data_IF_507970414491
#
_entry.id   IF_507970414491
#
_cell.length_a   1.000
_cell.length_b   1.000
_cell.length_c   1.000
_cell.angle_alpha   90.00
_cell.angle_beta   90.00
_cell.angle_gamma   90.00
#
_symmetry.space_group_name_H-M   'P 1'
#
loop_
_entity.id
_entity.type
_entity.pdbx_description
1 polymer ?
#
# COMPACT_ATOMS: atom_id res chain seq x y z
N UNK A 1 -71.14 0.56 -12.31
CA UNK A 1 -70.12 -0.31 -11.08
C UNK A 1 -68.22 -0.42 -11.34
N UNK A 2 -67.80 0.08 -10.47
CA UNK A 2 -66.02 -0.51 -10.33
C UNK A 2 -65.15 0.36 -11.03
N UNK A 3 -64.80 1.21 -10.69
CA UNK A 3 -63.94 2.01 -11.24
C UNK A 3 -61.84 1.25 -11.46
N UNK A 4 -61.38 2.03 -12.70
CA UNK A 4 -60.21 1.66 -13.02
C UNK A 4 -59.00 2.48 -12.63
N UNK A 5 -59.08 3.00 -11.86
CA UNK A 5 -57.88 2.77 -11.08
C UNK A 5 -56.69 3.50 -11.89
N UNK A 6 -56.46 4.82 -12.00
CA UNK A 6 -54.91 5.38 -11.94
C UNK A 6 -53.95 4.65 -11.70
N UNK A 7 -52.48 4.32 -12.75
CA UNK A 7 -51.23 3.92 -12.61
C UNK A 7 -50.42 4.25 -13.21
N UNK A 8 -50.06 5.02 -12.95
CA UNK A 8 -48.99 6.15 -13.20
C UNK A 8 -47.91 5.68 -12.92
N UNK A 9 -46.52 4.50 -13.70
CA UNK A 9 -45.45 4.01 -13.43
C UNK A 9 -44.82 4.63 -14.52
N UNK A 10 -44.41 5.63 -13.93
CA UNK A 10 -43.03 6.11 -14.30
C UNK A 10 -41.57 5.39 -13.60
N UNK A 11 -41.54 4.34 -14.26
CA UNK A 11 -40.04 3.67 -14.07
C UNK A 11 -38.95 4.32 -14.34
N UNK A 12 -38.50 4.93 -13.02
CA UNK A 12 -37.01 5.82 -13.21
C UNK A 12 -35.96 5.26 -13.14
N UNK A 13 -34.89 5.23 -14.18
CA UNK A 13 -33.57 4.53 -14.38
C UNK A 13 -32.89 5.47 -13.66
N UNK A 14 -32.41 4.99 -12.31
CA UNK A 14 -31.35 5.03 -11.43
C UNK A 14 -30.01 4.75 -12.17
N UNK A 15 -29.38 5.65 -12.79
CA UNK A 15 -28.39 5.76 -13.41
C UNK A 15 -27.38 6.09 -12.43
N UNK A 16 -27.14 5.12 -11.47
CA UNK A 16 -25.53 5.24 -10.34
C UNK A 16 -24.32 5.31 -11.71
N UNK A 17 -23.87 7.27 -11.90
CA UNK A 17 -22.77 7.45 -12.13
C UNK A 17 -21.88 6.77 -10.76
N UNK A 18 -21.16 5.82 -11.54
CA UNK A 18 -19.70 5.34 -10.53
C UNK A 18 -18.53 6.94 -10.92
N UNK A 19 -18.73 7.42 -10.50
CA UNK A 19 -17.17 8.02 -10.57
C UNK A 19 -16.64 7.52 -9.65
N UNK A 20 -15.81 6.93 -10.60
CA UNK A 20 -14.44 5.89 -10.24
C UNK A 20 -13.36 7.58 -10.34
N UNK A 21 -13.52 8.52 -9.09
CA UNK A 21 -12.42 9.22 -8.93
C UNK A 21 -11.28 8.45 -9.43
N UNK A 22 -10.24 9.44 -9.88
CA UNK A 22 -8.82 8.63 -10.20
C UNK A 22 -8.17 7.86 -9.00
N UNK A 23 -8.15 6.76 -9.43
CA UNK A 23 -7.29 5.72 -8.72
C UNK A 23 -5.38 6.40 -9.20
N UNK A 24 -5.15 7.88 -8.06
CA UNK A 24 -3.85 8.28 -7.78
C UNK A 24 -3.31 7.18 -7.17
N UNK A 25 -2.62 6.03 -7.71
CA UNK A 25 -2.22 5.02 -6.95
C UNK A 25 -0.78 5.64 -7.19
N UNK A 26 0.03 6.47 -6.02
CA UNK A 26 1.62 6.32 -5.62
C UNK A 26 2.32 6.23 -7.12
N UNK A 27 2.68 7.43 -7.38
CA UNK A 27 4.06 8.04 -8.05
C UNK A 27 4.60 8.37 -6.84
N UNK A 28 3.97 8.88 -5.80
CA UNK A 28 4.32 9.88 -4.61
C UNK A 28 4.95 9.08 -3.67
N UNK A 29 4.92 8.10 -3.34
CA UNK A 29 5.87 7.39 -1.79
C UNK A 29 6.58 7.14 -1.99
N UNK A 30 7.87 7.79 -2.69
CA UNK A 30 9.66 7.27 -2.55
C UNK A 30 9.88 7.61 -0.83
N UNK A 31 10.63 6.37 -0.34
CA UNK A 31 11.14 6.53 0.90
C UNK A 31 12.57 5.90 1.10
N UNK A 32 13.23 6.35 1.83
CA UNK A 32 14.81 6.04 1.62
C UNK A 32 14.92 5.32 3.26
N UNK A 33 15.60 3.87 3.42
CA UNK A 33 15.93 4.02 4.33
C UNK A 33 16.83 4.46 5.60
N UNK A 34 16.61 4.99 6.70
CA UNK A 34 17.06 5.85 7.01
C UNK A 34 17.12 4.83 8.75
N UNK A 35 17.97 5.72 9.99
CA UNK A 35 18.27 5.33 11.47
C UNK A 35 18.94 4.38 11.54
N UNK A 36 19.14 3.50 10.65
CA UNK A 36 20.15 1.82 10.59
C UNK A 36 21.52 2.22 11.47
N UNK A 37 21.97 1.51 12.74
CA UNK A 37 22.70 1.92 13.36
C UNK A 37 24.26 1.71 12.38
N UNK A 38 25.41 2.16 12.04
CA UNK A 38 26.38 2.02 11.45
C UNK A 38 26.89 0.64 11.52
N UNK A 39 27.49 0.08 10.45
CA UNK A 39 28.31 -1.14 10.57
C UNK A 39 26.42 -2.07 10.74
N UNK A 40 25.34 -2.04 9.94
CA UNK A 40 24.27 -2.41 9.83
C UNK A 40 23.13 -2.00 9.09
N UNK A 41 22.40 -3.05 8.68
CA UNK A 41 21.13 -2.72 7.18
C UNK A 41 19.86 -3.49 7.67
N UNK A 42 19.17 -2.31 7.31
CA UNK A 42 17.60 -2.68 7.40
C UNK A 42 17.36 -4.06 6.41
N UNK A 43 17.13 -4.65 6.88
CA UNK A 43 16.73 -6.56 5.92
C UNK A 43 15.31 -6.60 5.72
N UNK A 44 15.04 -6.31 4.34
CA UNK A 44 14.11 -7.06 3.26
C UNK A 44 13.71 -8.55 3.83
N UNK A 45 12.12 -8.33 4.15
CA UNK A 45 11.93 -9.73 4.55
C UNK A 45 10.74 -10.31 3.92
N UNK A 46 10.89 -11.58 3.85
CA UNK A 46 9.58 -12.19 3.00
C UNK A 46 8.00 -12.23 3.25
N UNK A 47 7.86 -11.34 4.36
CA UNK A 47 6.25 -11.58 5.31
C UNK A 47 6.23 -10.37 6.28
N UNK A 48 5.41 -9.71 6.31
CA UNK A 48 5.34 -8.49 7.69
C UNK A 48 5.58 -9.02 9.30
N UNK A 49 6.81 -9.43 9.42
CA UNK A 49 7.17 -9.83 10.83
C UNK A 49 9.14 -10.74 10.71
N UNK A 50 9.30 -11.01 12.28
CA UNK A 50 11.22 -10.86 12.37
C UNK A 50 10.70 -12.30 11.93
N UNK A 51 10.14 -13.19 12.28
CA UNK A 51 9.79 -14.88 11.25
C UNK A 51 10.09 -15.28 9.92
N UNK A 52 10.22 -14.37 9.64
CA UNK A 52 9.85 -14.12 7.74
C UNK A 52 11.53 -14.29 7.97
N UNK A 53 12.07 -15.16 6.71
CA UNK A 53 12.97 -15.11 5.81
C UNK A 53 13.84 -13.55 5.50
N UNK A 54 15.18 -13.83 5.42
CA UNK A 54 15.90 -12.34 4.99
C UNK A 54 16.48 -12.39 3.71
N UNK A 55 15.79 -11.68 2.78
CA UNK A 55 15.98 -11.66 1.45
C UNK A 55 17.14 -10.79 0.82
N UNK A 56 17.29 -9.58 1.74
CA UNK A 56 18.68 -8.87 1.33
C UNK A 56 18.83 -8.04 2.50
N UNK A 57 20.05 -7.59 3.03
CA UNK A 57 20.29 -6.14 3.79
C UNK A 57 20.05 -4.87 2.88
N UNK A 58 19.20 -4.03 3.57
CA UNK A 58 19.49 -2.50 2.80
C UNK A 58 20.27 -1.26 3.50
N UNK A 59 21.19 -0.98 3.38
CA UNK A 59 21.68 0.31 3.53
C UNK A 59 21.40 1.81 4.07
N UNK A 60 21.30 2.28 4.92
CA UNK A 60 20.93 3.72 4.86
C UNK A 60 21.33 4.56 3.32
N UNK A 61 19.98 5.12 2.95
CA UNK A 61 20.04 6.07 1.72
C UNK A 61 19.18 4.69 0.27
N UNK A 62 19.21 3.91 0.83
CA UNK A 62 18.60 2.94 -0.11
C UNK A 62 17.12 3.67 -0.55
N UNK A 63 16.83 3.75 -1.95
CA UNK A 63 15.70 4.51 -1.91
C UNK A 63 14.61 3.27 -2.50
N UNK A 64 13.48 2.93 -1.36
CA UNK A 64 12.02 2.19 -1.94
C UNK A 64 10.63 3.09 -2.49
N UNK A 65 9.88 2.31 -2.70
CA UNK A 65 8.88 2.82 -2.95
C UNK A 65 7.92 1.49 -2.26
N UNK A 66 7.13 2.68 -1.33
CA UNK A 66 5.88 1.83 -0.56
C UNK A 66 4.79 1.70 -1.27
N UNK A 67 4.17 0.08 -0.97
CA UNK A 67 3.20 -0.29 -1.79
C UNK A 67 2.17 -0.42 -0.90
N UNK A 68 2.04 -0.85 0.24
CA UNK A 68 1.08 -1.27 1.35
C UNK A 68 2.07 -1.63 2.51
N UNK A 69 1.02 -1.12 3.89
CA UNK A 69 1.67 -1.18 5.23
C UNK A 69 0.25 -2.32 5.83
N UNK A 70 0.77 -2.73 6.88
CA UNK A 70 0.18 -3.72 7.82
C UNK A 70 0.80 -3.59 9.23
N UNK A 71 -0.10 -3.62 10.10
CA UNK A 71 0.11 -3.64 11.76
C UNK A 71 0.21 -5.33 12.39
N UNK A 72 1.77 -5.52 12.18
CA UNK A 72 1.60 -7.07 12.52
C UNK A 72 2.40 -7.13 14.40
N UNK A 73 1.54 -7.34 15.71
CA UNK A 73 1.88 -7.33 16.57
C UNK A 73 1.88 -5.62 16.80
N UNK A 74 3.18 -4.82 17.52
CA UNK A 74 3.80 -3.64 17.93
C UNK A 74 3.99 -3.08 16.46
N UNK A 75 4.70 -3.97 15.53
CA UNK A 75 5.26 -3.51 14.03
C UNK A 75 4.79 -2.82 13.39
N UNK A 76 4.46 -1.72 12.88
CA UNK A 76 3.94 -0.94 11.23
C UNK A 76 4.82 -1.71 10.34
N UNK A 77 4.90 -2.90 9.60
CA UNK A 77 5.41 -3.63 8.13
C UNK A 77 5.22 -2.90 7.13
N UNK A 78 6.18 -2.66 5.73
CA UNK A 78 5.19 -2.26 4.69
C UNK A 78 6.19 -3.43 3.84
N UNK A 79 5.14 -3.30 2.47
CA UNK A 79 5.45 -4.22 1.56
C UNK A 79 6.44 -3.11 0.66
N UNK A 80 7.51 -3.24 0.12
CA UNK A 80 8.12 -1.74 -0.71
C UNK A 80 8.93 -2.81 -1.89
N UNK A 81 8.93 -2.15 -2.55
CA UNK A 81 10.05 -2.62 -3.72
C UNK A 81 11.63 -1.60 -3.71
N UNK A 82 12.66 -1.94 -4.19
CA UNK A 82 13.50 -1.00 -4.76
C UNK A 82 13.09 -0.17 -5.63
N UNK A 83 13.42 0.93 -5.74
CA UNK A 83 13.07 2.13 -6.80
C UNK A 83 14.03 1.77 -8.39
N UNK A 84 14.77 1.31 -8.35
CA UNK A 84 15.95 0.03 -9.43
C UNK A 84 15.86 -0.55 -9.95
N UNK A 85 15.04 -1.42 -8.99
CA UNK A 85 15.18 -2.83 -9.35
C UNK A 85 13.87 -3.54 -8.53
N UNK A 86 12.62 -2.80 -9.30
CA UNK A 86 11.27 -3.27 -9.00
C UNK A 86 10.37 -4.65 -9.23
N UNK A 87 10.92 -5.68 -8.98
CA UNK A 87 11.37 -7.30 -9.36
C UNK A 87 11.14 -7.71 -7.74
N UNK A 88 12.10 -6.77 -7.01
CA UNK A 88 12.29 -7.06 -5.53
C UNK A 88 11.50 -6.79 -4.66
N UNK A 89 10.28 -7.49 -3.95
CA UNK A 89 9.50 -7.06 -3.23
C UNK A 89 9.65 -7.65 -2.13
N UNK A 90 9.10 -7.51 -0.81
CA UNK A 90 9.39 -7.68 -0.10
C UNK A 90 8.94 -6.66 1.49
N UNK A 91 9.42 -7.16 2.67
CA UNK A 91 8.26 -6.27 3.47
C UNK A 91 9.80 -5.71 4.79
N UNK A 92 9.52 -4.38 5.10
CA UNK A 92 10.44 -4.00 5.96
C UNK A 92 10.20 -3.24 6.89
N UNK A 93 10.15 -3.05 8.48
CA UNK A 93 9.44 -2.35 9.44
C UNK A 93 9.32 -0.60 9.08
N UNK A 94 8.47 0.04 8.82
CA UNK A 94 8.09 0.94 9.00
C UNK A 94 9.26 2.17 9.45
N UNK A 95 9.45 2.11 10.61
CA UNK A 95 10.03 2.37 11.78
C UNK A 95 11.85 3.04 10.94
N UNK A 96 12.32 2.69 9.78
CA UNK A 96 13.47 2.96 9.14
C UNK A 96 13.10 3.30 8.22
N UNK A 97 12.11 3.76 7.65
CA UNK A 97 11.61 4.73 6.58
C UNK A 97 11.12 5.93 6.83
N UNK A 98 11.89 6.62 5.55
CA UNK A 98 11.79 8.49 6.03
C UNK A 98 11.36 8.34 4.17
N UNK A 99 10.24 9.65 4.31
CA UNK A 99 9.45 10.40 3.04
C UNK A 99 10.59 11.19 2.40
N UNK A 100 10.85 10.96 1.16
CA UNK A 100 11.65 11.86 0.05
C UNK A 100 10.86 12.63 -0.53
#
# INVERSE_FOLDING_TARGET
MRALVFKALATGVLAAVFCAGPAAAGWRDRYEVYGVAEGDMLKLRGGPGTGFDVYVGLPNGTVLRVHECTQTGGTRWCEVSLDRARSLKGWVSWAYLREL
#
